data_IF_828147356381
#
_entry.id   IF_828147356381
#
_cell.length_a   1.000
_cell.length_b   1.000
_cell.length_c   1.000
_cell.angle_alpha   90.00
_cell.angle_beta   90.00
_cell.angle_gamma   90.00
#
_symmetry.space_group_name_H-M   'P 1'
#
loop_
_entity.id
_entity.type
_entity.pdbx_description
1 polymer ?
#
# COMPACT_ATOMS: atom_id res chain seq x y z
N UNK A 1 0.54 13.81 15.08
CA UNK A 1 2.15 13.60 14.51
C UNK A 1 3.14 12.33 14.82
N UNK A 2 3.01 12.72 16.09
CA UNK A 2 3.53 11.68 17.13
C UNK A 2 3.20 10.25 17.02
N UNK A 3 1.81 10.31 17.66
CA UNK A 3 0.98 9.17 17.64
C UNK A 3 1.01 8.52 16.32
N UNK A 4 1.20 9.21 15.25
CA UNK A 4 1.28 8.62 13.65
C UNK A 4 2.30 8.27 13.19
N UNK A 5 3.36 8.35 13.82
CA UNK A 5 4.73 8.04 13.93
C UNK A 5 4.50 6.87 14.14
N UNK A 6 4.14 6.71 15.90
CA UNK A 6 3.98 5.20 16.68
C UNK A 6 2.95 4.61 15.82
N UNK A 7 2.00 4.43 15.51
CA UNK A 7 1.22 3.83 14.92
C UNK A 7 2.24 2.99 13.40
N UNK A 8 2.42 3.73 12.89
CA UNK A 8 3.57 3.02 11.66
C UNK A 8 4.88 2.94 12.39
N UNK A 9 5.35 3.05 13.58
CA UNK A 9 6.25 1.53 13.34
C UNK A 9 6.16 1.29 13.49
N UNK A 10 4.79 0.66 14.72
CA UNK A 10 4.65 -0.74 15.54
C UNK A 10 3.86 -1.53 14.00
N UNK A 11 2.88 -1.01 13.45
CA UNK A 11 2.84 -1.26 12.07
C UNK A 11 3.85 -2.13 11.67
N UNK A 12 4.91 -1.16 11.19
CA UNK A 12 6.52 -1.74 10.55
C UNK A 12 6.91 -3.05 10.65
N UNK A 13 7.09 -2.33 12.25
CA UNK A 13 7.55 -3.97 12.66
C UNK A 13 6.36 -5.18 12.77
N UNK A 14 5.13 -5.15 12.52
CA UNK A 14 4.08 -6.32 12.05
C UNK A 14 4.67 -6.74 10.28
N UNK A 15 4.77 -5.67 9.16
CA UNK A 15 5.14 -5.61 8.03
C UNK A 15 6.65 -6.31 7.96
N UNK A 16 7.35 -6.02 8.69
CA UNK A 16 8.74 -6.57 8.48
C UNK A 16 8.94 -8.02 8.75
N UNK A 17 8.67 -8.10 10.11
CA UNK A 17 8.08 -9.93 10.77
C UNK A 17 7.59 -10.78 9.24
N UNK A 18 6.52 -10.24 8.86
CA UNK A 18 5.40 -10.71 8.05
C UNK A 18 6.59 -10.57 6.31
N UNK A 19 7.24 -9.44 6.31
CA UNK A 19 7.91 -9.85 5.02
C UNK A 19 9.14 -10.87 5.57
N UNK A 20 9.78 -11.37 6.18
CA UNK A 20 11.03 -11.86 6.48
C UNK A 20 10.15 -13.55 6.34
N UNK A 21 9.19 -13.42 7.26
CA UNK A 21 8.95 -15.06 7.46
C UNK A 21 7.66 -15.73 6.14
N UNK A 22 7.40 -14.55 5.20
CA UNK A 22 7.43 -14.99 3.86
C UNK A 22 8.33 -15.71 3.00
N UNK A 23 9.13 -14.44 2.66
CA UNK A 23 10.61 -14.52 2.40
C UNK A 23 10.85 -16.04 2.37
N UNK A 24 11.20 -16.59 3.47
CA UNK A 24 11.92 -17.70 4.06
C UNK A 24 11.08 -18.66 4.01
N UNK A 25 9.64 -19.02 3.80
CA UNK A 25 8.79 -20.08 3.89
C UNK A 25 8.16 -20.70 2.59
N UNK A 26 8.07 -19.51 1.97
CA UNK A 26 7.61 -19.01 0.27
C UNK A 26 8.27 -20.74 -0.73
N UNK A 27 7.26 -21.65 -1.15
CA UNK A 27 7.61 -22.69 -1.62
C UNK A 27 8.62 -24.08 -0.21
N UNK A 28 8.20 -23.64 0.48
CA UNK A 28 8.14 -24.95 1.82
C UNK A 28 7.27 -24.87 2.45
N UNK A 29 6.47 -24.35 2.82
CA UNK A 29 5.46 -24.37 3.35
C UNK A 29 4.18 -24.09 2.21
N UNK A 30 2.82 -24.54 2.58
CA UNK A 30 1.92 -24.60 1.96
C UNK A 30 1.43 -23.31 1.61
N UNK A 31 0.62 -22.00 0.82
CA UNK A 31 0.71 -20.53 1.19
C UNK A 31 -0.38 -20.40 0.16
N UNK A 32 -1.43 -19.57 0.39
CA UNK A 32 -2.20 -18.54 -0.23
C UNK A 32 -2.31 -17.95 0.01
N UNK A 33 -3.31 -16.78 -1.31
CA UNK A 33 -3.44 -15.11 -0.45
C UNK A 33 -4.15 -15.26 0.77
N UNK A 34 -4.92 -16.31 1.28
CA UNK A 34 -5.84 -15.63 2.33
C UNK A 34 -5.33 -16.38 3.51
N UNK A 35 -4.49 -17.67 3.95
CA UNK A 35 -3.72 -17.77 4.55
C UNK A 35 -2.32 -16.82 5.01
N UNK A 36 -1.82 -16.15 4.13
CA UNK A 36 -0.42 -15.14 3.78
C UNK A 36 -1.24 -13.89 4.76
N UNK A 37 -2.70 -13.54 4.65
CA UNK A 37 -3.20 -12.33 5.02
C UNK A 37 -3.93 -12.25 6.79
N UNK A 38 -3.90 -13.94 7.08
CA UNK A 38 -3.99 -13.81 8.17
C UNK A 38 -2.60 -14.13 9.31
N UNK A 39 -1.91 -14.26 7.90
CA UNK A 39 -0.45 -14.58 8.88
C UNK A 39 -0.15 -12.98 9.65
N UNK A 40 -0.05 -12.15 8.37
CA UNK A 40 -0.22 -10.91 8.57
C UNK A 40 -0.89 -10.20 9.69
N UNK A 41 -2.16 -10.35 9.62
CA UNK A 41 -3.47 -9.92 10.96
C UNK A 41 -2.64 -10.41 12.33
N UNK A 42 -2.46 -11.58 12.31
CA UNK A 42 -1.59 -12.30 13.50
C UNK A 42 -0.80 -11.88 14.32
N UNK A 43 -0.02 -11.39 13.20
CA UNK A 43 1.22 -10.62 13.55
C UNK A 43 1.24 -9.14 14.10
N UNK A 44 -0.04 -8.66 13.62
CA UNK A 44 -0.60 -6.71 14.07
C UNK A 44 -1.41 -7.29 15.80
N UNK A 45 -2.12 -8.18 15.68
CA UNK A 45 -2.67 -8.50 17.24
C UNK A 45 -1.88 -8.68 18.58
N UNK A 46 -0.26 -8.86 17.99
CA UNK A 46 0.29 -9.21 18.84
C UNK A 46 1.22 -7.28 19.18
N UNK A 47 0.80 -6.68 18.38
CA UNK A 47 1.57 -5.15 18.34
C UNK A 47 0.34 -3.96 19.41
N UNK A 48 1.65 -3.58 20.33
CA UNK A 48 0.73 -2.90 22.10
C UNK A 48 -0.17 -2.10 21.34
N UNK A 49 -1.66 -1.50 21.29
CA UNK A 49 -2.98 -1.21 21.15
C UNK A 49 -3.39 -1.42 20.18
N UNK A 50 -3.19 -2.17 19.25
CA UNK A 50 -3.82 -3.03 18.20
C UNK A 50 -5.02 -2.73 18.82
N UNK A 51 -6.04 -2.69 17.51
CA UNK A 51 -7.61 -2.59 17.93
C UNK A 51 -8.24 -3.56 16.85
N UNK A 52 -7.61 -3.29 15.76
CA UNK A 52 -8.78 -3.94 14.80
C UNK A 52 -8.19 -3.73 13.21
N UNK A 53 -8.26 -4.45 11.99
CA UNK A 53 -7.98 -4.10 10.95
C UNK A 53 -8.33 -2.65 10.38
N UNK A 54 -7.70 -2.41 9.54
CA UNK A 54 -8.12 -0.72 9.03
C UNK A 54 -9.07 -0.75 7.76
N UNK A 55 -8.67 -2.01 7.15
CA UNK A 55 -9.55 -2.33 5.86
C UNK A 55 -9.13 -3.72 5.61
N UNK A 56 -10.16 -4.69 4.89
CA UNK A 56 -10.31 -5.88 4.37
C UNK A 56 -8.62 -5.85 3.84
N UNK A 57 -7.62 -7.02 4.23
CA UNK A 57 -6.21 -6.78 3.77
C UNK A 57 -6.46 -7.59 2.05
N UNK A 58 -5.52 -6.73 1.15
CA UNK A 58 -5.56 -7.17 0.09
C UNK A 58 -4.50 -8.10 -0.29
N UNK A 59 -4.60 -9.10 -0.50
CA UNK A 59 -3.22 -9.81 -1.49
C UNK A 59 -3.49 -10.75 -2.44
N UNK A 60 -2.79 -10.24 -3.29
CA UNK A 60 -2.85 -10.51 -4.82
C UNK A 60 -1.85 -10.77 -5.15
N UNK A 61 -1.63 -11.98 -5.51
CA UNK A 61 -0.45 -12.93 -6.31
C UNK A 61 -0.84 -12.72 -7.27
N UNK A 62 0.40 -12.26 -8.24
CA UNK A 62 0.33 -12.46 -9.73
C UNK A 62 -0.77 -11.19 -10.60
N UNK A 63 -1.70 -11.78 -11.07
CA UNK A 63 -2.65 -11.42 -11.79
C UNK A 63 -3.58 -10.75 -11.15
N UNK A 64 -4.21 -11.45 -9.97
CA UNK A 64 -4.90 -10.99 -8.47
C UNK A 64 -4.66 -9.56 -8.95
N UNK A 65 -3.39 -9.25 -8.43
CA UNK A 65 -2.89 -7.62 -8.02
C UNK A 65 -2.95 -6.45 -8.89
N UNK A 66 -3.89 -7.22 -10.14
CA UNK A 66 -3.90 -5.81 -10.92
C UNK A 66 -5.71 -5.47 -10.70
N UNK A 67 -6.78 -6.51 -9.71
CA UNK A 67 -7.44 -5.51 -9.54
C UNK A 67 -7.69 -4.90 -7.86
N UNK A 68 -7.97 -3.63 -8.24
CA UNK A 68 -8.00 -2.41 -7.17
C UNK A 68 -8.96 -3.42 -6.21
N UNK A 69 -9.12 -3.47 -5.13
CA UNK A 69 -9.99 -3.64 -3.84
C UNK A 69 -10.17 -5.75 -4.19
N UNK A 70 -9.32 -6.04 -4.60
CA UNK A 70 -9.38 -7.55 -4.46
C UNK A 70 -9.60 -8.08 -3.26
N UNK A 71 -10.42 -8.92 -3.09
CA UNK A 71 -10.80 -9.95 -1.74
C UNK A 71 -10.15 -11.70 -2.07
N UNK A 72 -9.77 -11.87 -1.86
CA UNK A 72 -9.14 -13.43 -1.75
C UNK A 72 -10.15 -13.93 -1.13
N UNK A 73 -10.65 -15.34 -1.33
CA UNK A 73 -12.02 -15.86 -0.88
C UNK A 73 -11.27 -17.41 -0.77
N UNK A 74 -11.67 -18.53 0.12
CA UNK A 74 -11.23 -19.75 0.78
C UNK A 74 -10.90 -20.50 -0.65
N UNK A 75 -12.03 -20.60 -1.58
CA UNK A 75 -12.28 -21.21 -2.81
C UNK A 75 -11.44 -20.77 -3.73
N UNK A 76 -10.71 -19.44 -4.16
CA UNK A 76 -10.39 -19.00 -5.29
C UNK A 76 -9.12 -18.50 -4.90
N UNK A 77 -8.80 -18.32 -3.50
CA UNK A 77 -7.31 -17.79 -3.21
C UNK A 77 -6.07 -18.41 -4.05
N UNK A 78 -5.32 -17.85 -4.40
CA UNK A 78 -4.44 -18.33 -5.61
C UNK A 78 -3.30 -18.49 -4.27
N UNK A 79 -2.83 -20.07 -4.67
CA UNK A 79 -1.48 -20.87 -4.30
C UNK A 79 -0.58 -19.80 -4.51
N UNK A 80 0.51 -19.43 -3.43
CA UNK A 80 2.14 -19.17 -3.30
C UNK A 80 2.51 -19.93 -4.26
N UNK A 81 3.62 -19.21 -4.79
CA UNK A 81 4.84 -20.44 -5.45
C UNK A 81 6.11 -19.40 -5.44
N UNK A 82 6.96 -20.04 -5.41
CA UNK A 82 8.36 -19.69 -5.27
C UNK A 82 9.06 -18.70 -6.18
N UNK A 83 8.00 -18.09 -7.24
CA UNK A 83 7.67 -17.17 -8.53
C UNK A 83 7.52 -15.94 -8.26
N UNK A 84 7.40 -15.14 -9.12
CA UNK A 84 6.20 -13.74 -9.14
C UNK A 84 6.34 -13.06 -8.36
N UNK A 85 5.34 -12.27 -8.13
CA UNK A 85 4.93 -11.18 -6.94
C UNK A 85 3.69 -11.01 -6.25
N UNK A 86 4.03 -10.94 -4.81
CA UNK A 86 3.06 -10.41 -4.14
C UNK A 86 2.46 -9.57 -3.60
N UNK A 87 1.06 -9.05 -4.27
CA UNK A 87 1.51 -7.47 -3.49
C UNK A 87 0.18 -7.78 -2.46
N UNK A 88 0.69 -6.83 -1.12
CA UNK A 88 -0.15 -7.05 -0.02
C UNK A 88 0.06 -5.33 0.68
N UNK A 89 -2.00 -5.49 0.43
CA UNK A 89 -2.47 -3.59 0.85
C UNK A 89 -3.01 -4.08 1.97
N UNK A 90 -2.51 -3.44 3.53
CA UNK A 90 -2.77 -3.82 4.55
C UNK A 90 -2.78 -2.81 5.58
N UNK A 91 -3.67 -2.62 6.85
CA UNK A 91 -3.60 -1.58 8.05
C UNK A 91 -4.04 -2.32 9.02
N UNK A 92 -4.04 -1.74 10.28
CA UNK A 92 -4.69 -1.50 11.48
C UNK A 92 -5.07 -0.15 11.95
N UNK A 93 -5.95 -0.32 13.29
CA UNK A 93 -6.18 0.45 13.77
C UNK A 93 -5.44 0.42 15.11
N UNK A 94 -5.03 1.26 15.59
CA UNK A 94 -4.00 1.30 16.83
C UNK A 94 -4.55 2.70 17.78
N UNK A 95 -4.29 2.54 19.00
CA UNK A 95 -4.62 3.72 20.19
C UNK A 95 -4.12 4.70 19.99
N UNK A 96 -2.86 5.17 18.81
CA UNK A 96 -2.20 6.15 18.53
C UNK A 96 -2.24 6.54 17.16
N UNK A 97 -3.43 5.60 16.00
CA UNK A 97 -3.63 5.97 14.70
C UNK A 97 -3.58 4.95 14.15
N UNK A 98 -3.91 5.36 12.82
CA UNK A 98 -4.61 4.48 11.54
C UNK A 98 -3.64 4.31 10.46
N UNK A 99 -3.14 3.06 9.70
CA UNK A 99 -2.07 2.82 9.36
C UNK A 99 -2.82 1.86 7.69
N UNK A 100 -2.55 2.28 6.46
CA UNK A 100 -2.81 2.09 5.40
C UNK A 100 -0.95 1.49 4.81
N UNK A 101 -0.88 0.82 4.40
CA UNK A 101 0.21 0.51 3.94
C UNK A 101 0.22 -0.71 3.13
N UNK A 102 0.95 -0.62 1.84
CA UNK A 102 0.81 -1.26 0.55
C UNK A 102 2.02 -1.56 0.85
N UNK A 103 2.28 -3.20 0.22
CA UNK A 103 4.08 -3.73 -0.45
C UNK A 103 3.57 -4.66 -1.26
N UNK A 104 4.85 -4.60 -2.43
CA UNK A 104 4.89 -5.58 -3.37
C UNK A 104 5.91 -6.58 -2.83
N UNK A 105 5.94 -7.86 -2.83
CA UNK A 105 7.02 -8.62 -2.39
C UNK A 105 7.21 -9.35 -3.51
N UNK A 106 8.54 -9.40 -4.20
CA UNK A 106 9.20 -10.62 -5.12
C UNK A 106 9.31 -12.03 -4.89
N UNK A 107 8.69 -12.57 -5.20
CA UNK A 107 8.83 -14.10 -4.37
C UNK A 107 9.74 -15.11 -4.95
N UNK A 108 10.24 -14.88 -6.10
CA UNK A 108 11.54 -15.77 -6.99
C UNK A 108 11.41 -15.09 -8.19
N UNK A 109 11.86 -16.02 -9.08
CA UNK A 109 11.92 -14.97 -10.95
C UNK A 109 10.77 -14.64 -11.57
N UNK A 110 11.21 -13.17 -11.32
CA UNK A 110 10.35 -12.27 -12.25
C UNK A 110 11.16 -11.81 -13.46
N UNK A 111 10.20 -11.05 -14.87
CA UNK A 111 10.30 -10.50 -15.99
C UNK A 111 10.83 -9.76 -16.43
N UNK A 112 11.66 -9.02 -17.08
CA UNK A 112 12.10 -7.69 -16.93
C UNK A 112 11.14 -6.70 -17.46
N UNK A 113 10.12 -7.04 -17.97
CA UNK A 113 8.94 -6.19 -17.90
C UNK A 113 8.29 -5.67 -16.49
N UNK A 114 8.43 -6.89 -15.71
CA UNK A 114 7.58 -6.80 -14.41
C UNK A 114 9.01 -5.73 -13.49
N UNK A 115 10.94 -6.21 -13.53
CA UNK A 115 11.24 -5.41 -13.18
C UNK A 115 11.05 -3.90 -13.20
N UNK A 116 10.66 -3.47 -15.25
CA UNK A 116 11.07 -2.35 -14.94
C UNK A 116 9.36 -0.86 -14.72
N UNK A 117 7.91 -2.35 -14.69
CA UNK A 117 7.34 -1.64 -13.97
C UNK A 117 7.18 -1.41 -12.56
N UNK A 118 7.99 -2.67 -11.57
CA UNK A 118 8.67 -2.26 -10.15
C UNK A 118 9.31 -0.74 -10.05
N UNK A 119 10.11 -0.88 -11.15
CA UNK A 119 11.11 -0.02 -10.45
C UNK A 119 10.39 1.73 -11.20
N UNK A 120 9.53 1.41 -12.47
CA UNK A 120 9.15 3.02 -12.85
C UNK A 120 8.01 3.87 -11.12
N UNK A 121 7.28 2.40 -11.07
CA UNK A 121 6.33 2.44 -9.74
C UNK A 121 6.73 3.14 -8.44
N UNK A 122 7.73 2.70 -8.22
CA UNK A 122 9.03 2.91 -6.95
C UNK A 122 9.59 4.65 -7.49
N UNK A 123 9.59 4.81 -8.74
CA UNK A 123 10.58 6.28 -8.99
C UNK A 123 8.95 7.14 -9.30
N UNK A 124 8.05 6.56 -9.24
CA UNK A 124 6.55 7.75 -8.92
C UNK A 124 6.58 8.29 -7.89
N UNK A 125 6.67 6.67 -6.84
CA UNK A 125 6.45 6.71 -5.39
C UNK A 125 7.38 7.97 -4.86
N UNK A 126 8.80 7.62 -5.09
CA UNK A 126 10.12 8.27 -4.53
C UNK A 126 10.13 10.20 -5.27
N UNK A 127 9.41 10.09 -6.15
CA UNK A 127 9.25 11.78 -6.81
C UNK A 127 7.99 12.25 -6.10
N UNK A 128 7.20 11.83 -5.85
CA UNK A 128 5.88 12.48 -5.19
C UNK A 128 6.61 12.51 -3.63
N UNK A 129 6.78 11.47 -3.02
CA UNK A 129 7.67 11.47 -1.69
C UNK A 129 8.41 12.75 -0.99
N UNK A 130 9.66 12.69 -2.19
CA UNK A 130 10.10 14.14 -1.65
C UNK A 130 10.08 15.32 -2.46
N UNK A 131 8.96 15.18 -3.25
CA UNK A 131 8.95 16.65 -3.97
C UNK A 131 8.76 17.82 -2.88
N UNK A 132 9.77 19.24 -3.32
CA UNK A 132 9.40 20.28 -2.54
C UNK A 132 8.11 21.30 -3.66
N UNK A 133 7.37 21.60 -2.61
CA UNK A 133 6.28 22.83 -3.17
C UNK A 133 5.98 23.94 -2.68
N UNK A 134 5.57 24.61 -3.17
CA UNK A 134 5.04 25.98 -3.12
C UNK A 134 3.80 25.72 -1.45
N UNK A 135 3.86 26.71 -0.91
CA UNK A 135 3.49 26.54 -0.08
C UNK A 135 1.51 26.78 -0.57
N UNK A 136 0.54 26.39 -0.18
CA UNK A 136 -0.53 26.83 -0.43
C UNK A 136 -1.21 25.93 -2.08
N UNK A 137 -0.13 24.68 -2.32
CA UNK A 137 -0.45 24.06 -3.53
C UNK A 137 -1.10 23.07 -3.00
N UNK A 138 -1.75 22.20 -3.94
CA UNK A 138 -2.78 20.77 -3.42
C UNK A 138 -2.55 20.12 -4.45
N UNK A 139 -3.18 18.77 -3.86
CA UNK A 139 -3.06 17.95 -4.31
C UNK A 139 -2.75 17.29 -6.26
N UNK A 140 -3.78 18.16 -6.57
CA UNK A 140 -4.47 17.99 -8.14
C UNK A 140 -3.04 18.51 -8.77
N UNK A 141 -2.00 19.45 -8.22
CA UNK A 141 -0.63 20.13 -8.86
C UNK A 141 0.36 19.31 -9.09
N UNK A 142 0.32 18.38 -7.78
CA UNK A 142 1.73 17.53 -7.41
C UNK A 142 1.33 16.15 -8.18
N UNK A 143 -0.11 15.89 -8.48
CA UNK A 143 -0.40 14.10 -8.49
C UNK A 143 0.58 14.05 -10.15
N UNK A 144 0.71 15.42 -11.09
CA UNK A 144 1.52 14.52 -12.27
C UNK A 144 3.23 14.34 -11.98
N UNK A 145 3.72 14.60 -10.76
CA UNK A 145 5.33 14.27 -10.46
C UNK A 145 4.96 12.76 -10.25
N UNK A 146 4.00 12.15 -9.75
CA UNK A 146 3.69 10.86 -9.25
C UNK A 146 3.57 10.24 -10.90
N UNK A 147 2.93 10.84 -11.59
CA UNK A 147 2.48 9.89 -13.13
C UNK A 147 3.40 10.01 -14.08
N UNK A 148 4.53 11.22 -14.25
CA UNK A 148 4.65 11.45 -15.21
C UNK A 148 5.85 10.29 -15.43
N UNK A 149 6.73 9.48 -14.71
CA UNK A 149 7.67 8.28 -15.31
C UNK A 149 6.58 6.75 -16.18
N UNK A 150 5.20 7.26 -15.53
CA UNK A 150 4.53 6.25 -15.98
C UNK A 150 3.93 6.71 -17.61
N UNK A 151 3.69 7.90 -17.77
CA UNK A 151 3.57 8.53 -18.92
C UNK A 151 4.52 8.65 -20.11
N UNK A 152 5.73 8.93 -19.36
CA UNK A 152 6.78 8.59 -20.37
C UNK A 152 6.71 7.33 -21.21
N UNK A 153 6.80 6.37 -20.35
CA UNK A 153 6.29 5.27 -20.66
C UNK A 153 5.18 4.64 -21.88
N UNK A 154 4.07 5.36 -22.07
CA UNK A 154 2.89 5.75 -22.82
C UNK A 154 2.09 4.24 -22.08
N UNK A 155 2.32 4.58 -20.85
CA UNK A 155 1.12 3.29 -19.68
C UNK A 155 0.47 4.49 -19.04
N UNK A 156 -0.70 4.24 -18.59
CA UNK A 156 -1.39 4.98 -17.20
C UNK A 156 -1.79 4.26 -16.10
N UNK A 157 -1.92 5.05 -14.97
CA UNK A 157 -2.28 4.55 -13.78
C UNK A 157 -3.76 5.43 -13.31
N UNK A 158 -4.44 4.49 -13.45
CA UNK A 158 -6.11 4.98 -13.37
C UNK A 158 -6.88 4.82 -12.16
N UNK A 159 -5.56 5.20 -10.90
CA UNK A 159 -6.17 5.54 -9.88
C UNK A 159 -5.40 6.71 -9.42
N UNK A 160 -6.27 7.50 -8.32
CA UNK A 160 -5.45 8.16 -7.07
C UNK A 160 -4.09 8.24 -6.67
N UNK A 161 -3.13 8.88 -6.62
CA UNK A 161 -1.40 8.67 -6.50
C UNK A 161 -1.87 8.70 -5.21
N UNK A 162 -2.44 9.04 -4.63
CA UNK A 162 -2.51 9.70 -3.09
C UNK A 162 -4.06 10.19 -2.37
N UNK A 163 -3.51 9.85 -0.84
CA UNK A 163 -4.98 9.88 0.21
C UNK A 163 -4.14 10.46 1.08
N UNK A 164 -5.58 11.36 1.95
CA UNK A 164 -5.42 10.89 3.42
C UNK A 164 -6.01 9.89 4.50
N UNK A 165 -5.03 9.47 5.25
CA UNK A 165 -4.93 8.62 6.51
C UNK A 165 -6.26 9.18 7.64
N UNK A 166 -7.59 8.22 8.03
CA UNK A 166 -8.10 8.66 9.01
C UNK A 166 -6.96 8.21 10.12
N UNK A 167 -8.22 8.39 11.24
CA UNK A 167 -8.05 7.44 12.18
C UNK A 167 -9.31 6.61 12.91
N UNK A 168 -9.03 5.88 13.33
CA UNK A 168 -10.44 4.43 14.09
C UNK A 168 -11.37 4.63 12.69
N UNK A 169 -12.10 5.30 12.65
CA UNK A 169 -13.31 5.44 11.86
C UNK A 169 -13.19 4.89 10.05
N UNK A 170 -12.10 5.91 9.18
CA UNK A 170 -12.13 5.51 8.34
C UNK A 170 -10.54 5.11 7.49
N UNK A 171 -10.43 4.59 7.17
CA UNK A 171 -9.05 4.30 6.42
C UNK A 171 -8.61 5.59 5.51
N UNK A 172 -9.31 6.21 4.50
CA UNK A 172 -9.20 7.03 3.55
C UNK A 172 -9.77 8.06 4.30
N UNK A 173 -9.83 9.36 4.71
CA UNK A 173 -9.87 10.37 4.67
C UNK A 173 -9.11 11.69 4.10
N UNK A 174 -10.52 12.71 4.27
CA UNK A 174 -9.90 13.94 3.49
C UNK A 174 -9.36 15.32 4.66
N UNK A 175 -8.97 16.07 4.09
CA UNK A 175 -9.44 17.08 3.27
C UNK A 175 -8.35 16.91 1.85
N UNK A 176 -7.57 16.26 2.00
CA UNK A 176 -6.16 16.17 0.98
C UNK A 176 -6.30 14.81 0.24
N UNK A 177 -6.74 14.54 -0.95
CA UNK A 177 -5.82 13.59 -2.26
C UNK A 177 -5.14 14.00 -3.35
N UNK A 178 -4.51 13.23 -3.65
CA UNK A 178 -3.64 13.55 -4.93
C UNK A 178 -4.31 12.64 -6.13
N UNK A 179 -4.59 13.34 -7.01
CA UNK A 179 -5.10 13.43 -8.21
C UNK A 179 -5.18 13.81 -9.13
N UNK A 180 -5.08 14.07 -11.06
CA UNK A 180 -4.92 15.03 -11.77
C UNK A 180 -6.41 15.35 -11.78
N UNK A 181 -7.73 14.79 -11.67
CA UNK A 181 -8.82 15.63 -11.57
C UNK A 181 -9.43 16.10 -10.71
N UNK A 182 -9.67 17.47 -10.73
CA UNK A 182 -10.43 17.91 -9.70
C UNK A 182 -11.74 17.43 -9.15
N UNK A 183 -11.92 17.57 -7.82
CA UNK A 183 -12.73 16.86 -7.12
C UNK A 183 -13.09 17.86 -6.16
N UNK A 184 -14.53 18.76 -6.12
CA UNK A 184 -14.84 19.31 -4.54
C UNK A 184 -14.76 18.92 -3.43
N UNK A 185 -14.20 19.37 -2.50
CA UNK A 185 -14.01 19.30 -1.55
C UNK A 185 -12.68 18.35 -1.14
N UNK A 186 -11.72 17.49 -1.85
CA UNK A 186 -10.65 17.04 -1.68
C UNK A 186 -9.64 17.65 -2.57
N UNK A 187 -9.36 18.93 -3.08
CA UNK A 187 -8.39 19.90 -4.11
C UNK A 187 -8.24 20.73 -2.73
N UNK A 188 -8.04 21.05 -1.35
CA UNK A 188 -7.38 21.45 -0.66
C UNK A 188 -6.13 21.70 -0.69
N UNK A 189 -5.43 23.23 -0.21
CA UNK A 189 -4.62 23.39 -0.07
C UNK A 189 -3.68 22.30 1.09
N UNK A 190 -2.51 21.98 0.68
CA UNK A 190 -1.50 21.44 2.01
C UNK A 190 -0.91 22.76 2.88
N UNK A 191 -1.08 22.40 4.31
CA UNK A 191 -0.71 22.89 5.23
C UNK A 191 -0.18 21.62 6.31
N UNK A 192 1.17 22.54 6.82
CA UNK A 192 1.79 21.61 7.54
C UNK A 192 1.03 21.15 9.00
N UNK A 193 1.48 19.79 9.40
CA UNK A 193 0.41 19.19 10.24
C UNK A 193 -0.68 18.55 9.97
#
# INVERSE_FOLDING_TARGET
LENTRKAHLLDGIAVTKFMYWLKKNVGKIPMDEVSVSDYLQSLREQMEGYRDISFDTIAGYNANAAMMHYKAEPDTAAKLEPQGMLLVDSGGHYDTGTTDITRTFVLGPISDIQKKHFTMVVKSNLNLANVKFLYGCSGISLDVICREPIWKENLDYQCGTGHGVGYLLNVHEGPNSFRWQYRPGFDNPFEAG
#
